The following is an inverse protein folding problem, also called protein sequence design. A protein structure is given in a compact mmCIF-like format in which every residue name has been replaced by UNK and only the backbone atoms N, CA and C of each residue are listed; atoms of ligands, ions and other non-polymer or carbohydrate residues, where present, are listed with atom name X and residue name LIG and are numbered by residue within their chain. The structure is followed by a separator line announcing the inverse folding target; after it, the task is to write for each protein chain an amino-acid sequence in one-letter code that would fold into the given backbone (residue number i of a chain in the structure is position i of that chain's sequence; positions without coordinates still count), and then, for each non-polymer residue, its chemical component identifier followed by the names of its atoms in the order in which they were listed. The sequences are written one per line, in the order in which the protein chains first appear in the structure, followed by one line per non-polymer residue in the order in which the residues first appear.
data_IF_039316262645
#
_entry.id   IF_039316262645
#
_cell.length_a   1.000
_cell.length_b   1.000
_cell.length_c   1.000
_cell.angle_alpha   90.00
_cell.angle_beta   90.00
_cell.angle_gamma   90.00
#
_symmetry.space_group_name_H-M   'P 1'
#
loop_
_entity.id
_entity.type
_entity.pdbx_description
1 polymer ?
#
# COMPACT_ATOMS: atom_id res chain seq x y z
N UNK A 1 0.91 -2.56 30.38
CA UNK A 1 1.54 -3.40 29.10
C UNK A 1 2.86 -2.96 29.84
N UNK A 2 4.48 -4.37 29.56
CA UNK A 2 5.52 -3.77 29.24
C UNK A 2 5.64 -2.79 27.81
N UNK A 3 6.05 -1.53 28.24
CA UNK A 3 7.09 -0.79 27.38
C UNK A 3 8.22 -1.52 26.28
N UNK A 4 7.58 -1.47 25.32
CA UNK A 4 8.85 -1.62 24.33
C UNK A 4 9.86 -0.67 24.27
N UNK A 5 11.06 -0.57 24.77
CA UNK A 5 11.78 1.32 24.51
C UNK A 5 12.61 0.71 23.46
N UNK A 6 12.97 -0.25 22.79
CA UNK A 6 13.66 -0.20 21.47
C UNK A 6 13.33 -1.84 20.57
N UNK A 7 12.97 -1.57 19.39
CA UNK A 7 12.92 -3.14 18.59
C UNK A 7 13.93 -2.98 17.41
N UNK A 8 14.93 -4.13 17.62
CA UNK A 8 16.14 -4.25 16.63
C UNK A 8 15.74 -4.97 15.44
N UNK A 9 14.54 -5.92 15.79
CA UNK A 9 13.56 -6.49 14.48
C UNK A 9 13.76 -6.27 13.20
N UNK A 10 14.70 -6.87 11.99
CA UNK A 10 14.92 -6.57 10.74
C UNK A 10 13.43 -6.51 9.65
N UNK A 11 12.55 -8.17 9.74
CA UNK A 11 11.80 -8.66 9.87
C UNK A 11 10.41 -8.16 10.60
N UNK A 12 9.43 -7.48 10.34
CA UNK A 12 8.09 -7.12 10.99
C UNK A 12 6.69 -8.04 10.49
N UNK A 13 5.87 -8.77 11.26
CA UNK A 13 4.56 -8.84 10.93
C UNK A 13 3.58 -8.46 12.15
N UNK A 14 2.75 -7.81 11.62
CA UNK A 14 1.66 -7.39 12.06
C UNK A 14 0.34 -7.57 12.17
N UNK A 15 -0.83 -7.79 12.40
CA UNK A 15 -2.50 -8.61 12.20
C UNK A 15 -3.46 -8.13 13.01
N UNK A 16 -4.52 -7.65 12.65
CA UNK A 16 -5.30 -7.18 13.48
C UNK A 16 -5.13 -6.36 14.72
N UNK A 17 -4.02 -5.34 14.55
CA UNK A 17 -3.98 -4.11 15.67
C UNK A 17 -4.06 -2.77 15.70
N UNK A 18 -4.15 -2.41 16.79
CA UNK A 18 -3.96 -0.95 16.41
C UNK A 18 -2.96 -0.22 17.51
N UNK A 19 -2.15 0.82 16.70
CA UNK A 19 -1.20 1.12 17.31
C UNK A 19 -1.16 2.96 17.26
N UNK A 20 -0.68 3.04 18.72
CA UNK A 20 -0.56 4.68 18.46
C UNK A 20 1.42 4.93 17.48
N UNK A 21 1.06 6.20 16.81
CA UNK A 21 2.02 6.93 15.69
C UNK A 21 3.66 6.43 16.28
N UNK A 22 3.56 6.78 17.76
CA UNK A 22 4.57 6.54 18.59
C UNK A 22 5.32 5.53 18.83
N UNK A 23 4.20 4.58 19.09
CA UNK A 23 4.77 3.13 19.40
C UNK A 23 5.25 2.43 18.33
N UNK A 24 4.62 2.65 17.15
CA UNK A 24 4.81 2.30 15.91
C UNK A 24 6.16 2.40 15.85
N UNK A 25 6.61 3.90 15.21
CA UNK A 25 7.89 4.00 15.56
C UNK A 25 8.96 3.56 15.81
N UNK A 26 8.48 3.46 17.30
CA UNK A 26 9.50 2.36 18.37
C UNK A 26 10.11 1.21 17.57
N UNK A 27 8.41 0.49 17.28
CA UNK A 27 8.52 -1.04 16.88
C UNK A 27 9.44 -1.13 15.69
N UNK A 28 8.90 -0.03 14.45
CA UNK A 28 9.60 0.05 13.13
C UNK A 28 10.43 0.62 12.79
N UNK A 29 11.44 1.40 13.78
CA UNK A 29 12.53 2.04 13.07
C UNK A 29 13.98 1.46 12.54
N UNK A 30 13.86 0.02 12.68
CA UNK A 30 14.96 -0.84 12.32
C UNK A 30 14.56 -1.38 11.34
N UNK A 31 12.99 -1.75 10.88
CA UNK A 31 12.57 -2.87 10.28
C UNK A 31 13.07 -2.54 8.51
N UNK A 32 13.10 -3.61 7.69
CA UNK A 32 13.55 -3.92 6.48
C UNK A 32 12.55 -4.54 5.76
N UNK A 33 11.31 -5.11 6.22
CA UNK A 33 10.77 -6.06 5.86
C UNK A 33 9.39 -6.01 6.57
N UNK A 34 8.44 -4.95 6.20
CA UNK A 34 6.81 -4.91 7.19
C UNK A 34 6.10 -5.62 6.36
N UNK A 35 5.30 -6.39 7.18
CA UNK A 35 3.99 -6.92 6.62
C UNK A 35 2.56 -6.37 7.75
N UNK A 36 2.05 -5.98 7.47
CA UNK A 36 0.59 -5.58 7.99
C UNK A 36 -0.68 -5.84 7.27
N UNK A 37 -1.63 -5.79 8.15
CA UNK A 37 -2.36 -6.98 7.77
C UNK A 37 -3.85 -6.42 8.60
N UNK A 38 -4.53 -5.95 8.33
CA UNK A 38 -5.81 -5.28 8.79
C UNK A 38 -4.94 -4.39 10.21
N UNK A 39 -3.99 -3.36 9.83
CA UNK A 39 -3.43 -2.13 11.20
C UNK A 39 -4.27 -1.82 10.78
N UNK A 40 -4.53 -0.78 11.78
CA UNK A 40 -4.50 1.06 12.08
C UNK A 40 -3.29 1.48 12.54
N UNK A 41 -2.77 2.80 12.32
CA UNK A 41 -1.80 3.21 13.06
C UNK A 41 -2.63 4.98 13.10
N UNK A 42 -2.72 5.27 14.41
CA UNK A 42 -3.33 6.50 14.52
C UNK A 42 -2.82 7.62 14.98
N UNK A 43 -3.02 8.79 15.12
CA UNK A 43 -2.37 10.26 15.26
C UNK A 43 -2.61 10.02 16.78
N UNK A 44 -1.00 10.24 17.48
CA UNK A 44 -1.00 9.81 18.76
C UNK A 44 -1.37 11.26 19.89
N UNK A 45 -2.30 12.08 19.30
CA UNK A 45 -2.74 12.99 19.99
C UNK A 45 -4.37 12.86 20.19
N UNK A 46 -5.15 12.00 19.59
CA UNK A 46 -6.54 11.25 19.66
C UNK A 46 -6.42 10.06 20.84
N UNK A 47 -7.31 10.16 21.69
CA UNK A 47 -7.42 9.05 22.66
C UNK A 47 -8.36 7.48 22.15
N UNK A 48 -7.59 6.95 22.29
CA UNK A 48 -8.65 5.29 21.97
C UNK A 48 -9.65 5.54 22.65
N UNK A 49 -10.96 5.41 22.14
CA UNK A 49 -11.87 5.18 22.91
C UNK A 49 -12.04 3.70 23.61
N UNK A 50 -12.41 3.68 24.49
CA UNK A 50 -13.31 2.43 25.29
C UNK A 50 -14.45 1.72 24.34
N UNK A 51 -14.95 2.18 23.84
CA UNK A 51 -15.90 1.77 23.06
C UNK A 51 -15.76 1.74 21.80
N UNK A 52 -16.73 0.52 21.19
CA UNK A 52 -16.45 -0.34 20.17
C UNK A 52 -17.74 0.38 19.34
N UNK A 53 -17.13 1.98 18.49
CA UNK A 53 -17.91 2.31 17.75
C UNK A 53 -17.01 2.25 16.47
N UNK A 54 -16.44 1.33 15.64
CA UNK A 54 -15.68 1.04 15.08
C UNK A 54 -14.92 2.48 13.90
N UNK A 55 -16.33 3.53 13.72
CA UNK A 55 -16.20 4.44 12.81
C UNK A 55 -15.48 5.75 12.90
N UNK A 56 -15.03 5.65 15.05
CA UNK A 56 -14.27 7.14 15.14
C UNK A 56 -12.63 6.32 14.89
N UNK A 57 -12.32 5.14 14.94
CA UNK A 57 -11.10 4.73 14.79
C UNK A 57 -10.12 4.80 13.38
N UNK A 58 -11.11 5.03 12.23
CA UNK A 58 -10.14 5.25 10.86
C UNK A 58 -10.53 6.85 10.68
N UNK A 59 -10.59 7.53 11.49
CA UNK A 59 -10.97 8.79 11.13
C UNK A 59 -9.81 9.49 11.79
N UNK A 60 -8.90 8.67 13.04
CA UNK A 60 -7.67 8.96 13.35
C UNK A 60 -6.75 8.27 12.54
N UNK A 61 -6.62 7.26 11.98
CA UNK A 61 -5.87 6.76 10.74
C UNK A 61 -4.30 7.65 10.51
N UNK A 62 -3.40 7.70 10.50
CA UNK A 62 -2.64 7.89 9.72
C UNK A 62 -2.67 7.80 8.20
N UNK A 63 -2.01 8.60 7.56
CA UNK A 63 -2.11 8.36 5.83
C UNK A 63 -0.61 7.57 5.74
N UNK A 64 -0.95 6.88 4.52
CA UNK A 64 0.29 5.63 4.20
C UNK A 64 1.77 6.22 3.78
N UNK A 65 1.53 7.55 3.47
CA UNK A 65 2.62 8.62 3.15
C UNK A 65 3.34 9.25 4.64
N UNK A 66 1.93 9.33 5.55
CA UNK A 66 2.95 9.66 6.59
C UNK A 66 3.95 8.30 7.41
N UNK A 67 2.94 7.07 7.03
CA UNK A 67 3.48 5.69 7.63
C UNK A 67 4.94 5.78 6.61
N UNK A 68 5.35 5.75 5.54
CA UNK A 68 6.63 5.68 4.82
C UNK A 68 7.39 6.79 5.06
N UNK A 69 7.77 7.87 5.73
CA UNK A 69 8.01 8.97 6.44
C UNK A 69 9.31 8.32 7.55
N UNK A 70 8.17 7.60 8.32
CA UNK A 70 8.60 6.97 9.50
C UNK A 70 9.42 6.01 9.57
N UNK A 71 9.42 5.50 8.09
CA UNK A 71 9.90 4.06 7.64
C UNK A 71 11.16 4.24 6.89
N UNK A 72 12.58 4.60 7.17
CA UNK A 72 13.54 5.00 6.25
C UNK A 72 14.49 3.75 6.17
N UNK A 73 14.39 2.39 6.66
CA UNK A 73 14.44 1.17 6.52
C UNK A 73 14.28 0.61 5.81
N UNK A 74 12.63 0.64 5.51
CA UNK A 74 12.15 -0.54 4.87
C UNK A 74 12.66 -0.45 3.24
N UNK A 75 12.68 -1.86 2.81
CA UNK A 75 13.17 -2.60 1.32
C UNK A 75 11.89 -3.64 0.71
N UNK A 76 11.24 -3.73 1.69
CA UNK A 76 10.05 -4.68 1.46
C UNK A 76 8.57 -4.30 2.69
N UNK A 77 7.32 -3.59 1.87
CA UNK A 77 6.39 -3.34 2.34
C UNK A 77 5.23 -4.23 1.79
N UNK A 78 4.27 -4.79 2.79
CA UNK A 78 3.15 -5.34 2.24
C UNK A 78 2.07 -4.74 3.39
N UNK A 79 0.93 -4.90 2.77
CA UNK A 79 -0.08 -3.80 3.64
C UNK A 79 -1.40 -4.45 2.76
N UNK A 80 -2.25 -5.21 3.69
CA UNK A 80 -3.52 -5.65 3.12
C UNK A 80 -4.18 -4.43 4.12
N UNK A 81 -4.75 -3.64 3.48
CA UNK A 81 -5.75 -2.49 4.03
C UNK A 81 -6.78 -3.10 4.92
N UNK A 82 -7.13 -2.43 6.15
CA UNK A 82 -8.52 -2.36 7.06
C UNK A 82 -9.68 -2.11 5.62
N UNK A 83 -10.94 -2.63 6.22
CA UNK A 83 -12.37 -2.69 5.19
C UNK A 83 -12.23 -1.02 5.14
N UNK A 84 -12.33 -0.12 6.18
CA UNK A 84 -12.75 1.36 5.93
C UNK A 84 -11.55 1.76 6.17
N UNK A 85 -10.73 2.18 5.00
CA UNK A 85 -9.22 2.75 4.84
C UNK A 85 -9.41 4.00 4.54
N UNK A 86 -10.37 5.04 5.04
CA UNK A 86 -10.73 6.06 4.33
C UNK A 86 -9.71 7.46 4.79
N UNK A 87 -8.61 7.26 5.78
CA UNK A 87 -7.99 8.47 5.90
C UNK A 87 -6.20 7.80 5.70
N UNK A 88 -5.96 6.43 5.45
CA UNK A 88 -5.12 5.67 5.37
C UNK A 88 -4.47 5.69 3.67
N UNK A 89 -5.74 5.65 2.71
CA UNK A 89 -5.65 6.31 1.56
C UNK A 89 -6.12 7.59 1.06
N UNK A 90 -5.76 8.48 0.69
CA UNK A 90 -6.21 9.90 0.24
C UNK A 90 -6.03 10.26 -1.12
N UNK A 91 -7.00 11.29 -1.69
CA UNK A 91 -6.68 11.66 -2.88
C UNK A 91 -5.05 11.88 -3.45
N UNK A 92 -4.31 12.32 -2.62
CA UNK A 92 -3.06 12.74 -2.85
C UNK A 92 -2.12 11.38 -2.62
N UNK A 93 -2.06 10.27 -1.85
CA UNK A 93 -1.49 9.61 -1.12
C UNK A 93 -0.77 9.44 -2.65
N UNK A 94 -0.63 8.84 -3.62
CA UNK A 94 0.00 8.65 -4.78
C UNK A 94 0.93 9.69 -4.81
N UNK A 95 0.42 10.74 -5.10
CA UNK A 95 1.36 12.20 -5.49
C UNK A 95 2.57 12.39 -4.21
N UNK A 96 2.04 12.08 -3.22
CA UNK A 96 2.86 12.38 -2.09
C UNK A 96 4.07 11.16 -1.63
N UNK A 97 3.60 9.79 -1.96
CA UNK A 97 4.92 8.57 -1.80
C UNK A 97 5.43 9.10 -2.64
N UNK A 98 5.46 9.45 -3.88
CA UNK A 98 6.36 9.51 -4.92
C UNK A 98 7.22 10.85 -4.96
N UNK A 99 7.15 11.59 -3.90
CA UNK A 99 7.73 12.39 -3.26
C UNK A 99 9.20 12.23 -1.94
N UNK A 100 8.83 10.88 -1.67
CA UNK A 100 9.93 10.10 -0.99
C UNK A 100 10.73 9.17 -1.73
N UNK A 101 11.92 9.47 -1.36
CA UNK A 101 13.00 8.87 -1.66
C UNK A 101 12.80 7.27 -1.66
N UNK A 102 13.21 6.87 -0.53
CA UNK A 102 13.43 5.58 -0.09
C UNK A 102 11.94 4.48 -0.28
N UNK A 103 11.09 5.53 -0.70
CA UNK A 103 9.96 5.11 -1.28
C UNK A 103 10.12 4.46 -2.84
N UNK A 104 10.57 5.53 -3.53
CA UNK A 104 11.24 5.04 -4.79
C UNK A 104 12.16 3.78 -4.75
N UNK A 105 12.65 3.73 -3.78
CA UNK A 105 13.97 2.11 -3.70
C UNK A 105 13.75 1.39 -3.31
N UNK A 106 12.26 0.74 -2.80
CA UNK A 106 12.02 -0.51 -2.36
C UNK A 106 12.35 -1.47 -3.06
N UNK A 107 12.15 -2.36 -2.69
CA UNK A 107 12.35 -3.87 -3.57
C UNK A 107 11.17 -4.34 -3.77
N UNK A 108 10.30 -4.19 -2.84
CA UNK A 108 8.52 -4.68 -2.90
C UNK A 108 8.09 -3.78 -2.42
N UNK A 109 6.66 -3.01 -3.29
CA UNK A 109 5.92 -2.44 -2.55
C UNK A 109 4.43 -3.38 -3.09
N UNK A 110 4.03 -3.87 -2.23
CA UNK A 110 2.45 -4.70 -1.82
C UNK A 110 1.51 -4.26 -1.25
N UNK A 111 0.24 -3.74 -2.02
CA UNK A 111 -0.85 -3.44 -0.97
C UNK A 111 -2.28 -3.74 -1.61
N UNK A 112 -3.01 -4.47 -0.86
CA UNK A 112 -4.37 -4.83 -1.50
C UNK A 112 -5.41 -4.11 -0.05
N UNK A 113 -6.83 -4.15 -1.29
CA UNK A 113 -7.90 -3.59 -0.79
C UNK A 113 -7.96 -1.92 -0.94
N UNK A 114 -6.89 -1.35 -1.70
CA UNK A 114 -6.70 -0.47 -2.38
C UNK A 114 -8.39 0.32 -2.38
N UNK A 115 -8.87 1.69 -1.88
CA UNK A 115 -9.84 2.19 -2.17
C UNK A 115 -10.34 3.12 -3.47
N UNK A 116 -11.34 3.29 -4.20
CA UNK A 116 -11.52 4.22 -5.96
C UNK A 116 -10.69 5.78 -5.63
N UNK A 117 -10.38 5.80 -3.99
CA UNK A 117 -10.17 6.90 -4.06
C UNK A 117 -8.22 7.20 -4.54
N UNK A 118 -8.12 6.33 -4.54
CA UNK A 118 -6.33 6.44 -4.92
C UNK A 118 -6.26 6.70 -6.40
N UNK A 119 -5.31 7.80 -6.65
CA UNK A 119 -4.92 7.97 -7.99
C UNK A 119 -4.15 7.06 -8.65
N UNK A 120 -4.50 6.24 -9.36
CA UNK A 120 -4.01 5.41 -9.72
C UNK A 120 -3.54 5.35 -11.26
N UNK A 121 -3.84 7.01 -12.03
CA UNK A 121 -3.68 7.50 -13.55
C UNK A 121 -1.99 8.15 -12.84
N UNK A 122 -2.07 9.05 -12.08
CA UNK A 122 -1.12 9.20 -11.31
C UNK A 122 0.34 8.69 -11.06
N UNK A 123 -0.29 7.41 -10.18
CA UNK A 123 0.61 6.20 -9.92
C UNK A 123 1.31 5.49 -11.27
N UNK A 124 0.45 5.15 -12.27
CA UNK A 124 0.78 4.47 -13.70
C UNK A 124 1.47 5.57 -14.21
N UNK A 125 1.97 6.56 -14.20
CA UNK A 125 2.98 7.23 -14.90
C UNK A 125 4.81 7.08 -14.35
N UNK A 126 4.45 6.54 -12.74
CA UNK A 126 5.69 6.11 -11.87
C UNK A 126 6.13 4.84 -12.65
N UNK A 127 5.05 4.06 -12.25
CA UNK A 127 5.21 2.73 -13.02
C UNK A 127 5.85 2.66 -14.34
N UNK A 128 5.36 3.23 -15.48
CA UNK A 128 6.18 3.24 -16.43
C UNK A 128 7.58 3.73 -16.34
N UNK A 129 8.10 4.26 -15.01
CA UNK A 129 9.20 4.36 -15.33
C UNK A 129 10.05 3.82 -14.39
N UNK A 130 9.31 2.83 -13.64
CA UNK A 130 10.18 2.21 -12.27
C UNK A 130 10.92 0.83 -13.08
N UNK A 131 12.43 1.16 -12.36
CA UNK A 131 13.12 -0.34 -13.43
C UNK A 131 13.56 -1.09 -12.24
N UNK A 132 13.08 -0.79 -10.73
CA UNK A 132 13.22 -1.65 -9.47
C UNK A 132 12.35 -2.33 -9.13
N UNK A 133 11.97 -1.55 -8.24
CA UNK A 133 10.76 -2.27 -7.62
C UNK A 133 9.59 -2.59 -7.87
N UNK A 134 9.76 -3.93 -7.43
CA UNK A 134 8.08 -4.67 -7.40
C UNK A 134 6.99 -4.51 -6.84
N UNK A 135 5.65 -4.29 -8.12
CA UNK A 135 4.73 -3.23 -7.58
C UNK A 135 3.44 -4.54 -7.54
N UNK A 136 2.95 -4.83 -6.31
CA UNK A 136 1.65 -5.65 -6.81
C UNK A 136 0.57 -4.54 -5.82
N UNK A 137 -0.50 -4.41 -6.87
CA UNK A 137 -1.43 -3.26 -6.47
C UNK A 137 -2.90 -4.55 -6.34
N UNK A 138 -3.86 -4.41 -5.34
CA UNK A 138 -4.45 -5.20 -5.32
C UNK A 138 -5.75 -4.36 -4.72
N UNK A 139 -6.77 -4.03 -6.06
CA UNK A 139 -7.90 -2.62 -5.24
C UNK A 139 -9.41 -3.88 -4.80
N UNK A 140 -9.86 -3.07 -3.89
CA UNK A 140 -11.21 -2.93 -3.40
C UNK A 140 -12.43 -4.05 -4.07
N UNK A 141 -12.74 -4.90 -3.58
CA UNK A 141 -14.36 -4.79 -4.40
C UNK A 141 -15.56 -4.00 -5.02
N UNK A 142 -15.34 -3.06 -3.56
CA UNK A 142 -16.18 -2.01 -4.03
C UNK A 142 -15.95 -0.94 -5.14
N UNK A 143 -15.18 -1.51 -6.06
CA UNK A 143 -15.14 -0.09 -6.76
C UNK A 143 -16.04 0.35 -7.70
N UNK A 144 -16.64 1.59 -8.39
CA UNK A 144 -17.01 2.16 -9.10
C UNK A 144 -17.01 1.66 -10.50
N UNK A 145 -17.75 1.43 -11.24
CA UNK A 145 -17.49 1.09 -12.89
C UNK A 145 -16.94 2.35 -13.84
N UNK A 146 -16.83 3.10 -13.02
CA UNK A 146 -15.83 4.27 -13.89
C UNK A 146 -14.59 3.77 -13.79
N UNK A 147 -13.81 3.70 -12.21
CA UNK A 147 -12.70 3.11 -12.20
C UNK A 147 -12.63 1.35 -11.93
N UNK A 148 -13.03 0.63 -12.64
CA UNK A 148 -13.06 -0.28 -13.10
C UNK A 148 -12.70 -0.69 -14.53
N UNK A 149 -13.15 0.36 -15.35
CA UNK A 149 -12.86 0.92 -16.34
C UNK A 149 -11.60 1.49 -16.70
N UNK A 150 -11.43 2.69 -15.74
CA UNK A 150 -9.64 3.00 -15.75
C UNK A 150 -8.67 1.89 -15.52
N UNK A 151 -8.89 0.93 -14.42
CA UNK A 151 -7.52 -0.38 -14.30
C UNK A 151 -8.41 -1.16 -15.57
N UNK A 152 -8.89 -1.15 -16.08
CA UNK A 152 -8.68 -2.13 -17.63
C UNK A 152 -7.99 -1.42 -18.22
N UNK A 153 -8.18 -0.03 -19.12
CA UNK A 153 -7.04 0.45 -20.24
C UNK A 153 -6.04 0.42 -19.09
N UNK A 154 -5.49 0.58 -18.37
CA UNK A 154 -4.34 0.38 -17.77
C UNK A 154 -3.60 -0.97 -18.35
N UNK A 155 -4.61 -2.33 -17.54
CA UNK A 155 -3.90 -3.16 -17.48
C UNK A 155 -3.86 -3.45 -18.92
N UNK A 156 -4.65 -3.29 -19.84
CA UNK A 156 -4.52 -3.59 -21.73
C UNK A 156 -3.24 -3.02 -21.91
N UNK A 157 -3.24 -1.69 -21.41
CA UNK A 157 -1.73 -0.80 -21.96
C UNK A 157 -0.73 -1.99 -21.80
N UNK A 158 -0.38 -2.17 -20.80
CA UNK A 158 0.43 -3.10 -20.40
C UNK A 158 0.44 -4.29 -20.74
N UNK A 159 -0.30 -4.92 -21.34
CA UNK A 159 -0.73 -6.36 -21.34
C UNK A 159 -0.57 -6.44 -23.55
N UNK A 160 -0.68 -5.06 -23.94
CA UNK A 160 -0.28 -4.96 -25.65
C UNK A 160 1.30 -4.04 -26.06
N UNK A 161 1.86 -3.85 -24.45
CA UNK A 161 2.88 -2.55 -25.02
C UNK A 161 4.44 -4.42 -25.03
N UNK A 162 4.75 -4.38 -26.25
CA UNK A 162 5.77 -5.31 -26.63
C UNK A 162 7.12 -5.29 -25.75
N UNK A 163 7.60 -4.03 -26.11
CA UNK A 163 9.13 -3.51 -25.43
C UNK A 163 8.68 -2.70 -24.59
N UNK A 164 9.39 -2.88 -23.22
CA UNK A 164 9.29 -2.35 -21.74
C UNK A 164 10.68 -2.76 -21.57
N UNK A 165 11.22 -1.38 -20.91
CA UNK A 165 12.23 -1.19 -20.14
C UNK A 165 12.20 -0.91 -18.44
N UNK A 166 10.48 -1.30 -18.07
CA UNK A 166 10.34 -0.95 -16.82
C UNK A 166 9.65 -2.36 -16.09
N UNK A 167 9.94 -2.41 -14.81
CA UNK A 167 9.37 -3.45 -13.97
C UNK A 167 7.92 -3.78 -14.06
N UNK A 168 7.21 -4.71 -14.59
CA UNK A 168 5.97 -5.04 -15.22
C UNK A 168 5.35 -4.81 -13.42
N UNK A 169 4.19 -4.32 -12.87
CA UNK A 169 3.44 -4.40 -12.05
C UNK A 169 2.67 -5.64 -12.14
N UNK A 170 2.02 -6.06 -11.12
CA UNK A 170 1.02 -6.93 -11.29
C UNK A 170 -0.39 -6.44 -10.79
N UNK A 171 -1.13 -5.90 -11.29
CA UNK A 171 -2.54 -5.31 -10.72
C UNK A 171 -3.54 -6.06 -10.73
N UNK A 172 -4.22 -6.31 -9.65
CA UNK A 172 -5.80 -7.07 -9.99
C UNK A 172 -6.89 -5.79 -9.18
N UNK A 173 -8.32 -6.45 -9.50
CA UNK A 173 -9.53 -5.87 -9.19
C UNK A 173 -10.47 -6.69 -9.20
N UNK A 174 -11.61 -6.58 -8.90
CA UNK A 174 -13.28 -7.33 -9.05
C UNK A 174 -13.23 -7.44 -10.91
N UNK A 175 -13.70 -8.28 -11.80
CA UNK A 175 -13.84 -8.58 -12.98
C UNK A 175 -12.97 -8.12 -13.99
N UNK A 176 -11.73 -8.31 -13.08
CA UNK A 176 -10.71 -8.19 -14.36
C UNK A 176 -10.97 -9.35 -15.52
N UNK A 177 -10.45 -9.88 -16.58
CA UNK A 177 -10.74 -10.80 -17.38
C UNK A 177 -9.95 -12.21 -16.62
N UNK A 178 -9.94 -13.32 -16.59
CA UNK A 178 -9.32 -14.41 -16.84
C UNK A 178 -7.64 -14.52 -17.42
N UNK A 179 -8.07 -14.32 -18.36
CA UNK A 179 -7.15 -13.97 -19.75
C UNK A 179 -6.44 -13.08 -18.89
N UNK A 180 -6.60 -11.47 -18.43
CA UNK A 180 -5.56 -10.56 -18.75
C UNK A 180 -5.13 -10.46 -16.99
N UNK A 181 -5.83 -11.28 -16.48
CA UNK A 181 -5.33 -11.91 -15.14
C UNK A 181 -3.68 -12.57 -15.15
N UNK A 182 -3.87 -13.83 -16.11
CA UNK A 182 -3.10 -14.94 -16.08
C UNK A 182 -2.00 -14.18 -17.12
N UNK A 183 -1.93 -13.37 -17.88
CA UNK A 183 -0.74 -12.98 -18.34
C UNK A 183 -0.41 -11.95 -17.63
N UNK A 184 -0.93 -11.14 -17.14
CA UNK A 184 -0.43 -10.23 -16.09
C UNK A 184 0.53 -11.14 -14.93
N UNK A 185 0.12 -11.95 -14.44
CA UNK A 185 1.23 -12.76 -13.80
C UNK A 185 2.14 -13.51 -14.16
N UNK A 186 2.04 -14.13 -15.77
CA UNK A 186 2.89 -14.47 -15.95
C UNK A 186 4.13 -14.08 -16.40
N UNK A 187 3.77 -12.09 -16.75
CA UNK A 187 4.81 -11.38 -17.33
C UNK A 187 5.49 -10.82 -15.63
N UNK A 188 4.63 -10.50 -14.44
CA UNK A 188 5.13 -9.96 -13.51
C UNK A 188 5.99 -11.26 -13.32
N UNK A 189 6.05 -12.31 -13.24
CA UNK A 189 6.87 -13.62 -12.28
C UNK A 189 8.09 -13.29 -13.42
N UNK A 190 7.78 -13.26 -14.24
CA UNK A 190 9.54 -13.88 -15.60
C UNK A 190 10.27 -12.25 -15.47
N UNK A 191 9.99 -11.44 -14.79
CA UNK A 191 10.99 -10.29 -14.70
C UNK A 191 10.94 -9.86 -12.95
#
# INVERSE_FOLDING_TARGET
MPQIYQCDAASIIIENQMFSFNDFKVIASKCEILRLSNVVIMNNDEIIPETEEDQFYFEAAISLETLFQALPNVKTFTYNLPKNSLNIIITKTAEELLKIPHFLSLDLFKISQIPEIFDIEGFYGHIKENKKTKIELDFSRHLSFRYKFRLRTIVAEILETESRDYKLPRIYFSRITRSAHDKMLALHYQN
#
